data_IF_980332265824
#
_entry.id   IF_980332265824
#
_cell.length_a   1.000
_cell.length_b   1.000
_cell.length_c   1.000
_cell.angle_alpha   90.00
_cell.angle_beta   90.00
_cell.angle_gamma   90.00
#
_symmetry.space_group_name_H-M   'P 1'
#
loop_
_entity.id
_entity.type
_entity.pdbx_description
1 polymer ?
#
# COMPACT_ATOMS: atom_id res chain seq x y z
N UNK A 1 1.59 13.44 33.15
CA UNK A 1 2.55 14.41 32.32
C UNK A 1 2.08 14.91 30.90
N UNK A 2 0.80 15.29 30.65
CA UNK A 2 0.28 15.72 29.62
C UNK A 2 0.00 14.97 28.10
N UNK A 3 0.64 13.69 28.71
CA UNK A 3 1.21 12.99 27.00
C UNK A 3 0.52 12.03 26.62
N UNK A 4 -0.48 11.57 25.88
CA UNK A 4 -1.25 10.60 25.14
C UNK A 4 -0.63 9.30 24.75
N UNK A 5 -0.55 8.07 25.19
CA UNK A 5 0.05 7.17 24.72
C UNK A 5 -1.11 6.39 24.18
N UNK A 6 -0.52 5.56 22.74
CA UNK A 6 -1.41 5.36 21.53
C UNK A 6 -0.82 3.73 20.92
N UNK A 7 -1.35 2.80 20.64
CA UNK A 7 -0.55 1.51 19.64
C UNK A 7 0.66 2.27 18.76
N UNK A 8 1.65 1.78 19.14
CA UNK A 8 2.04 1.91 17.56
C UNK A 8 1.76 1.85 15.76
N UNK A 9 2.03 2.56 15.32
CA UNK A 9 1.61 2.65 13.91
C UNK A 9 1.84 1.49 13.19
N UNK A 10 0.85 0.87 12.14
CA UNK A 10 1.24 0.06 11.16
C UNK A 10 0.74 0.69 9.98
N UNK A 11 2.07 0.45 8.95
CA UNK A 11 2.25 0.81 7.75
C UNK A 11 2.10 0.13 6.36
N UNK A 12 1.07 -0.13 6.16
CA UNK A 12 0.55 -1.48 5.12
C UNK A 12 1.47 -1.46 3.98
N UNK A 13 2.21 -0.19 3.37
CA UNK A 13 2.82 -0.09 1.79
C UNK A 13 3.95 0.69 2.37
N UNK A 14 5.35 -0.04 2.22
CA UNK A 14 6.91 0.22 2.69
C UNK A 14 7.67 -0.43 1.49
N UNK A 15 8.55 0.58 0.81
CA UNK A 15 10.01 -0.44 0.12
C UNK A 15 10.97 0.06 0.91
N UNK A 16 10.81 -1.30 1.88
CA UNK A 16 12.00 -1.27 2.98
C UNK A 16 13.33 -1.37 1.99
N UNK A 17 13.42 -2.18 0.80
CA UNK A 17 14.68 -2.33 0.21
C UNK A 17 14.95 -0.90 -0.90
N UNK A 18 13.86 -0.09 -0.56
CA UNK A 18 13.93 1.22 -1.09
C UNK A 18 13.12 1.01 -3.10
N UNK A 19 12.59 1.97 -3.56
CA UNK A 19 11.98 1.61 -4.61
C UNK A 19 13.14 2.85 -5.43
N UNK A 20 12.45 3.51 -6.10
CA UNK A 20 12.61 4.65 -7.98
C UNK A 20 13.66 3.07 -8.50
N UNK A 21 14.05 4.16 -9.79
CA UNK A 21 15.09 3.72 -10.79
C UNK A 21 14.25 3.76 -11.61
N UNK A 22 12.98 4.52 -11.66
CA UNK A 22 12.04 4.76 -13.13
C UNK A 22 13.04 6.04 -14.07
N UNK A 23 13.98 7.17 -13.44
CA UNK A 23 14.75 7.48 -14.32
C UNK A 23 16.20 7.42 -14.39
N UNK A 24 16.00 5.82 -14.46
CA UNK A 24 17.90 5.31 -14.64
C UNK A 24 18.14 4.95 -13.34
N UNK A 25 19.44 4.78 -13.26
CA UNK A 25 20.06 3.58 -12.27
C UNK A 25 20.23 4.59 -11.03
N UNK A 26 20.82 5.93 -11.45
CA UNK A 26 21.01 7.34 -10.59
C UNK A 26 19.50 7.49 -9.69
N UNK A 27 18.64 6.93 -10.07
CA UNK A 27 17.25 7.37 -9.57
C UNK A 27 16.75 6.42 -8.52
N UNK A 28 17.64 5.61 -7.85
CA UNK A 28 17.36 4.62 -6.85
C UNK A 28 17.38 5.04 -5.61
N UNK A 29 16.38 4.96 -4.76
CA UNK A 29 16.26 5.07 -3.25
C UNK A 29 16.93 3.86 -2.51
N UNK A 30 17.67 4.49 -0.94
CA UNK A 30 18.51 3.29 -0.67
C UNK A 30 17.53 2.87 0.41
N UNK A 31 18.01 1.78 0.91
CA UNK A 31 16.96 0.83 1.50
C UNK A 31 16.89 1.43 3.35
N UNK A 32 15.54 1.06 3.29
CA UNK A 32 15.13 1.71 5.06
C UNK A 32 15.95 1.27 6.36
N UNK A 33 15.98 1.82 7.17
CA UNK A 33 16.75 1.62 8.28
C UNK A 33 15.59 1.45 9.50
N UNK A 34 15.95 0.65 10.70
CA UNK A 34 14.75 0.85 11.70
C UNK A 34 14.03 2.07 12.20
N UNK A 35 15.58 2.81 12.17
CA UNK A 35 15.79 4.38 13.46
C UNK A 35 14.17 5.14 12.51
N UNK A 36 14.50 5.31 10.85
CA UNK A 36 13.27 5.84 10.18
C UNK A 36 11.74 5.73 10.67
N UNK A 37 11.44 4.35 10.90
CA UNK A 37 10.30 4.05 11.55
C UNK A 37 9.74 4.36 12.90
N UNK A 38 10.79 3.78 13.72
CA UNK A 38 10.36 3.61 15.34
C UNK A 38 10.36 5.64 15.28
N UNK A 39 11.37 6.86 14.87
CA UNK A 39 11.26 7.66 15.33
C UNK A 39 9.53 8.35 14.59
N UNK A 40 9.22 8.08 13.77
CA UNK A 40 7.77 8.37 13.34
C UNK A 40 6.75 7.42 13.94
N UNK A 41 7.05 6.44 15.03
CA UNK A 41 5.79 5.81 15.84
C UNK A 41 5.61 4.49 15.14
N UNK A 42 6.20 3.87 14.04
CA UNK A 42 5.72 2.74 13.25
C UNK A 42 6.61 1.66 13.68
N UNK A 43 5.77 1.12 14.11
CA UNK A 43 6.34 -0.68 14.51
C UNK A 43 5.83 -2.01 14.14
N UNK A 44 4.82 -1.38 13.46
CA UNK A 44 4.78 -2.77 12.06
C UNK A 44 4.80 -2.09 10.61
N UNK A 45 5.31 -2.66 9.69
CA UNK A 45 5.35 -2.52 8.01
C UNK A 45 5.10 -3.74 7.49
N UNK A 46 4.61 -3.49 6.43
CA UNK A 46 3.95 -4.47 5.45
C UNK A 46 5.13 -3.68 3.50
N UNK A 47 6.29 -5.20 3.75
CA UNK A 47 7.16 -4.55 2.84
C UNK A 47 6.68 -5.33 1.76
N UNK A 48 7.05 -4.68 0.51
CA UNK A 48 6.62 -4.70 -1.15
C UNK A 48 7.59 -3.47 -1.75
N UNK A 49 7.50 -4.52 -3.23
CA UNK A 49 8.73 -4.11 -4.11
C UNK A 49 7.91 -3.24 -5.18
N UNK A 50 8.16 -2.26 -6.03
CA UNK A 50 7.76 -0.90 -6.75
C UNK A 50 7.77 -1.80 -8.13
N UNK A 51 8.06 -0.52 -8.54
CA UNK A 51 8.15 -1.04 -10.03
C UNK A 51 9.32 -1.29 -10.94
N UNK A 52 10.60 -1.71 -10.36
CA UNK A 52 11.85 -2.27 -9.98
C UNK A 52 11.83 -3.90 -9.64
N UNK A 53 11.09 -4.74 -10.19
CA UNK A 53 11.11 -5.77 -9.88
C UNK A 53 11.97 -6.54 -10.23
N UNK A 54 12.93 -6.37 -11.15
CA UNK A 54 14.46 -6.70 -11.91
C UNK A 54 15.66 -6.56 -11.02
N UNK A 55 15.86 -5.77 -10.62
CA UNK A 55 17.15 -5.57 -10.05
C UNK A 55 17.17 -5.70 -8.75
N UNK A 56 15.56 -5.31 -7.99
CA UNK A 56 15.25 -5.60 -6.81
C UNK A 56 14.29 -6.71 -6.42
N UNK A 57 14.86 -7.72 -5.78
CA UNK A 57 14.59 -9.31 -5.47
C UNK A 57 13.35 -9.04 -4.82
N UNK A 58 12.56 -10.28 -4.54
CA UNK A 58 11.79 -10.78 -3.42
C UNK A 58 12.56 -11.37 -2.90
N UNK A 59 13.78 -11.86 -2.57
CA UNK A 59 14.78 -12.24 -1.40
C UNK A 59 15.10 -10.95 -1.15
N UNK A 60 15.79 -10.46 -1.78
CA UNK A 60 16.17 -9.56 -0.90
C UNK A 60 15.30 -8.98 0.06
N UNK A 61 13.97 -8.43 -0.45
CA UNK A 61 12.58 -8.05 0.46
C UNK A 61 12.60 -9.04 1.70
N UNK A 62 13.13 -10.25 1.42
CA UNK A 62 12.31 -11.12 2.66
C UNK A 62 13.70 -10.77 3.71
N UNK A 63 15.20 -10.95 3.04
CA UNK A 63 16.39 -11.10 4.12
C UNK A 63 15.94 -9.55 4.92
N UNK A 64 15.35 -8.19 4.33
CA UNK A 64 15.22 -6.85 4.87
C UNK A 64 14.13 -6.82 5.78
N UNK A 65 12.94 -7.94 5.42
CA UNK A 65 12.36 -7.73 6.21
C UNK A 65 13.10 -8.26 7.85
N UNK A 66 13.17 -9.89 7.82
CA UNK A 66 13.98 -10.59 8.73
C UNK A 66 15.21 -9.82 9.59
N UNK A 67 15.82 -9.18 8.42
CA UNK A 67 16.80 -8.08 9.43
C UNK A 67 15.72 -6.88 10.73
N UNK A 68 14.97 -6.31 9.80
CA UNK A 68 14.18 -5.08 10.82
C UNK A 68 13.51 -6.32 12.01
N UNK A 69 13.23 -7.45 11.35
CA UNK A 69 12.22 -8.14 12.46
C UNK A 69 13.80 -8.44 13.88
N UNK A 70 14.61 -8.85 13.27
CA UNK A 70 15.50 -9.44 14.20
C UNK A 70 15.90 -7.95 15.24
N UNK A 71 16.00 -6.55 14.44
CA UNK A 71 16.33 -5.24 15.22
C UNK A 71 14.97 -5.06 16.28
N UNK A 72 14.05 -5.36 16.03
CA UNK A 72 12.67 -5.57 17.13
C UNK A 72 11.21 -5.21 16.49
N UNK A 73 11.55 -4.90 15.00
CA UNK A 73 9.95 -4.32 14.36
C UNK A 73 9.43 -5.78 13.99
N UNK A 74 7.70 -5.41 13.80
CA UNK A 74 7.15 -6.70 13.81
C UNK A 74 6.96 -6.14 12.14
N UNK A 75 7.58 -6.98 10.64
CA UNK A 75 7.84 -6.80 9.65
C UNK A 75 7.02 -7.77 8.67
N UNK A 76 6.15 -7.72 7.78
CA UNK A 76 5.17 -8.69 6.85
C UNK A 76 5.73 -7.99 5.83
N UNK A 77 5.91 -8.95 4.33
CA UNK A 77 5.85 -8.84 3.38
C UNK A 77 4.71 -9.21 1.98
N UNK A 78 5.09 -8.97 1.12
CA UNK A 78 4.08 -9.63 -0.34
C UNK A 78 5.16 -9.60 -1.11
N UNK A 79 5.16 -11.08 -2.00
CA UNK A 79 5.61 -11.54 -3.02
C UNK A 79 5.07 -10.62 -4.32
N UNK A 80 5.92 -11.13 -5.25
CA UNK A 80 6.09 -10.29 -6.90
C UNK A 80 6.10 -8.57 -6.43
N UNK A 81 5.98 -8.08 -7.38
CA UNK A 81 6.46 -6.91 -7.71
C UNK A 81 5.12 -6.01 -8.27
N UNK A 82 5.41 -4.92 -9.75
CA UNK A 82 4.33 -4.84 -10.65
C UNK A 82 3.74 -5.38 -11.37
N UNK A 83 4.86 -6.61 -12.07
CA UNK A 83 4.67 -7.31 -13.04
C UNK A 83 3.40 -8.23 -12.47
N UNK A 84 2.76 -8.81 -13.88
CA UNK A 84 2.29 -9.89 -14.08
C UNK A 84 2.85 -10.89 -15.47
N UNK A 85 3.09 -11.87 -15.23
CA UNK A 85 3.08 -12.98 -14.07
C UNK A 85 3.92 -12.60 -12.63
N UNK A 86 3.29 -13.65 -11.77
CA UNK A 86 3.91 -12.44 -10.10
C UNK A 86 5.56 -13.15 -10.68
N UNK A 87 6.62 -12.31 -10.18
CA UNK A 87 8.00 -13.15 -9.50
C UNK A 87 7.80 -13.06 -7.86
N UNK A 88 7.89 -14.71 -7.97
CA UNK A 88 7.93 -15.51 -6.59
C UNK A 88 9.72 -15.95 -6.45
N UNK A 89 9.73 -16.39 -4.96
CA UNK A 89 11.57 -17.31 -4.69
C UNK A 89 11.19 -18.60 -5.29
N UNK A 90 9.65 -19.01 -4.73
CA UNK A 90 9.81 -20.49 -5.01
C UNK A 90 8.94 -21.06 -6.43
N UNK A 91 8.49 -20.30 -7.04
CA UNK A 91 8.25 -20.35 -8.50
C UNK A 91 6.38 -20.34 -8.33
N UNK A 92 5.73 -20.05 -6.93
CA UNK A 92 4.36 -19.69 -7.27
C UNK A 92 4.17 -18.77 -5.79
N UNK A 93 2.99 -17.76 -5.88
CA UNK A 93 2.46 -17.27 -5.25
C UNK A 93 2.32 -17.54 -3.87
N UNK A 94 1.26 -19.07 -3.87
CA UNK A 94 1.13 -19.90 -2.75
C UNK A 94 1.74 -20.79 -2.15
N UNK A 95 2.64 -21.31 -2.20
CA UNK A 95 4.32 -21.45 -1.57
C UNK A 95 4.64 -20.42 -1.09
N UNK A 96 5.34 -18.85 -1.92
CA UNK A 96 5.93 -18.04 -1.09
C UNK A 96 5.14 -17.87 -0.10
N UNK A 97 3.75 -17.55 -0.11
CA UNK A 97 2.34 -17.29 1.28
C UNK A 97 2.79 -18.43 2.25
N UNK A 98 2.50 -19.07 1.89
CA UNK A 98 2.40 -20.38 2.87
C UNK A 98 3.78 -21.08 3.78
N UNK A 99 5.31 -20.72 2.83
CA UNK A 99 6.41 -21.36 3.08
C UNK A 99 7.23 -20.02 3.31
N UNK A 100 7.30 -19.37 3.21
CA UNK A 100 8.33 -18.24 3.84
C UNK A 100 7.21 -16.99 5.02
N UNK A 101 7.69 -17.41 6.38
CA UNK A 101 7.17 -17.02 7.31
C UNK A 101 6.72 -15.08 6.98
N UNK A 102 7.56 -14.16 7.02
CA UNK A 102 6.63 -13.47 6.70
C UNK A 102 5.93 -13.07 4.97
N UNK A 103 5.71 -13.61 4.69
CA UNK A 103 4.81 -13.17 3.28
C UNK A 103 3.46 -13.68 3.88
N UNK A 104 2.58 -12.59 3.31
CA UNK A 104 1.20 -12.14 4.31
C UNK A 104 -0.06 -12.10 2.83
N UNK A 105 0.89 -11.91 1.71
CA UNK A 105 0.22 -11.99 0.28
C UNK A 105 0.71 -11.54 -0.75
N UNK A 106 0.47 -10.94 -1.94
CA UNK A 106 0.98 -10.69 -3.68
C UNK A 106 0.58 -9.32 -3.91
N UNK A 107 1.90 -8.72 -4.49
CA UNK A 107 1.58 -7.01 -5.01
C UNK A 107 1.72 -7.39 -6.46
N UNK A 108 0.99 -6.34 -6.60
CA UNK A 108 0.93 -5.97 -8.68
C UNK A 108 0.08 -4.33 -8.73
N UNK A 109 1.04 -4.08 -10.03
CA UNK A 109 0.38 -2.89 -10.36
C UNK A 109 -1.36 -2.95 -10.92
N UNK A 110 -2.24 -2.32 -11.25
CA UNK A 110 -3.68 -1.97 -12.11
C UNK A 110 -4.06 -0.90 -12.56
N UNK A 111 -4.16 -0.66 -13.58
CA UNK A 111 -4.68 0.29 -13.86
C UNK A 111 -3.51 1.88 -14.25
N UNK A 112 -2.32 1.54 -14.62
CA UNK A 112 -1.02 1.93 -14.65
C UNK A 112 -0.19 1.89 -15.76
N UNK A 113 0.30 2.76 -15.98
CA UNK A 113 1.02 2.90 -17.27
C UNK A 113 2.70 1.74 -17.16
N UNK A 114 2.49 1.43 -15.77
CA UNK A 114 3.91 0.92 -15.78
C UNK A 114 3.47 -0.51 -15.21
N UNK A 115 2.25 -0.74 -15.73
CA UNK A 115 1.22 -2.15 -15.60
C UNK A 115 1.85 -2.85 -16.44
N UNK A 116 1.76 -4.45 -16.07
CA UNK A 116 1.52 -5.80 -17.06
C UNK A 116 -0.15 -5.28 -17.65
N UNK A 117 -0.77 -5.05 -17.58
CA UNK A 117 -1.69 -4.79 -17.55
C UNK A 117 -2.89 -6.59 -17.76
N UNK A 118 -2.67 -6.77 -16.25
CA UNK A 118 -3.19 -8.51 -16.13
C UNK A 118 -4.63 -8.46 -16.88
N UNK A 119 -5.37 -9.16 -17.37
CA UNK A 119 -7.11 -9.48 -17.22
C UNK A 119 -7.77 -9.37 -16.04
N UNK A 120 -8.93 -9.34 -16.25
CA UNK A 120 -9.76 -9.77 -15.44
C UNK A 120 -9.31 -10.93 -14.75
N UNK A 121 -9.55 -11.86 -15.40
CA UNK A 121 -8.88 -13.28 -15.75
C UNK A 121 -7.41 -13.79 -14.83
N UNK A 122 -6.58 -13.19 -14.81
CA UNK A 122 -5.77 -13.46 -14.71
C UNK A 122 -5.39 -12.87 -13.13
N UNK A 123 -6.17 -12.02 -12.96
CA UNK A 123 -6.76 -11.16 -11.48
C UNK A 123 -6.72 -11.98 -10.79
N UNK A 124 -8.09 -12.54 -10.80
CA UNK A 124 -8.55 -14.26 -10.68
C UNK A 124 -8.15 -14.88 -9.81
N UNK A 125 -7.18 -15.16 -10.55
CA UNK A 125 -6.38 -16.22 -10.86
C UNK A 125 -5.52 -15.76 -9.71
N UNK A 126 -5.07 -15.01 -9.62
CA UNK A 126 -3.88 -14.25 -8.96
C UNK A 126 -4.74 -14.40 -7.62
N UNK A 127 -5.62 -13.69 -7.25
CA UNK A 127 -6.32 -13.48 -5.89
C UNK A 127 -7.03 -15.00 -5.33
N UNK A 128 -7.20 -15.63 -6.24
CA UNK A 128 -7.56 -17.16 -5.51
C UNK A 128 -6.24 -17.62 -4.98
N UNK A 129 -5.60 -17.55 -5.66
CA UNK A 129 -4.26 -18.42 -5.37
C UNK A 129 -3.68 -17.49 -4.06
N UNK A 130 -3.61 -16.10 -3.82
CA UNK A 130 -3.23 -15.41 -2.37
C UNK A 130 -4.12 -15.73 -1.37
N UNK A 131 -5.74 -16.04 -1.92
CA UNK A 131 -6.54 -15.95 -0.74
C UNK A 131 -6.11 -17.65 -0.18
N UNK A 132 -6.15 -19.04 -1.02
CA UNK A 132 -5.79 -19.90 -0.78
C UNK A 132 -4.70 -20.50 0.16
N UNK A 133 -3.83 -19.71 -0.38
CA UNK A 133 -2.35 -19.66 0.42
C UNK A 133 -2.68 -19.02 1.64
N UNK A 134 -3.49 -18.00 2.08
CA UNK A 134 -3.85 -17.51 3.16
C UNK A 134 -4.70 -18.37 4.10
N UNK A 135 -5.92 -18.98 3.72
CA UNK A 135 -6.16 -19.69 4.52
C UNK A 135 -5.44 -21.36 5.32
N UNK A 136 -4.36 -21.81 4.06
CA UNK A 136 -3.79 -22.85 4.64
C UNK A 136 -2.70 -22.22 5.52
N UNK A 137 -2.10 -20.72 5.26
CA UNK A 137 -1.31 -20.57 6.31
C UNK A 137 -1.71 -19.54 7.16
N UNK A 138 -2.92 -19.21 7.53
CA UNK A 138 -3.35 -18.67 8.85
C UNK A 138 -2.81 -16.81 8.23
N UNK A 139 -2.67 -16.75 7.36
CA UNK A 139 -2.37 -15.18 7.27
C UNK A 139 -3.91 -14.46 5.84
N UNK A 140 -3.55 -13.58 5.73
CA UNK A 140 -4.83 -12.72 4.75
C UNK A 140 -4.64 -12.94 3.65
N UNK A 141 -3.59 -13.16 2.93
CA UNK A 141 -3.75 -13.58 1.49
C UNK A 141 -3.91 -12.68 1.02
N UNK A 142 -3.46 -11.52 1.22
CA UNK A 142 -3.69 -10.02 0.97
C UNK A 142 -3.35 -10.00 -0.57
N UNK A 143 -4.11 -9.37 -1.81
CA UNK A 143 -3.27 -8.60 -3.10
C UNK A 143 -3.77 -7.33 -2.92
N UNK A 144 -2.44 -6.76 -2.35
CA UNK A 144 -2.54 -5.43 -2.72
C UNK A 144 -1.95 -5.06 -3.90
N UNK A 145 -2.94 -3.64 -4.84
CA UNK A 145 -2.66 -3.30 -5.86
C UNK A 145 -2.42 -2.10 -6.09
N UNK A 146 -0.86 -1.29 -6.80
CA UNK A 146 -0.85 -0.66 -6.79
C UNK A 146 -1.89 -0.32 -7.88
N UNK A 147 -2.95 1.13 -7.73
CA UNK A 147 -3.31 2.13 -8.36
C UNK A 147 -2.75 2.98 -9.34
N UNK A 148 -2.95 2.93 -10.30
CA UNK A 148 -2.36 4.00 -11.37
C UNK A 148 -3.73 5.52 -11.82
N UNK A 149 -3.58 6.19 -12.67
CA UNK A 149 -4.41 7.28 -12.79
C UNK A 149 -5.11 6.56 -14.35
N UNK A 150 -5.07 5.53 -14.74
CA UNK A 150 -5.52 4.59 -15.83
C UNK A 150 -6.46 4.74 -16.05
N UNK A 151 -7.31 4.42 -17.03
CA UNK A 151 -9.06 4.92 -17.54
C UNK A 151 -9.08 3.52 -16.86
N UNK A 152 -9.13 2.73 -16.70
CA UNK A 152 -9.77 1.50 -15.78
C UNK A 152 -10.15 1.62 -14.58
N UNK A 153 -9.58 2.57 -13.70
CA UNK A 153 -9.91 2.74 -12.33
C UNK A 153 -9.76 1.17 -11.34
N UNK A 154 -10.88 0.99 -11.23
CA UNK A 154 -11.04 -0.06 -10.10
C UNK A 154 -11.86 -1.30 -11.08
N UNK A 155 -12.19 -0.52 -12.21
CA UNK A 155 -13.51 -1.62 -13.06
C UNK A 155 -12.59 -3.39 -13.30
N UNK A 156 -11.15 -3.48 -13.28
CA UNK A 156 -10.64 -4.77 -12.88
C UNK A 156 -10.87 -5.61 -11.49
N UNK A 157 -10.77 -4.38 -10.61
CA UNK A 157 -10.87 -5.57 -9.24
C UNK A 157 -12.85 -5.40 -9.31
N UNK A 158 -13.27 -4.71 -9.70
CA UNK A 158 -15.56 -5.02 -10.15
C UNK A 158 -15.53 -6.10 -10.56
N UNK A 159 -14.35 -6.72 -11.63
CA UNK A 159 -14.70 -7.66 -12.30
C UNK A 159 -14.00 -9.16 -11.90
N UNK A 160 -13.12 -8.93 -10.64
CA UNK A 160 -12.69 -10.19 -9.95
C UNK A 160 -13.95 -10.06 -9.05
N UNK A 161 -14.64 -9.53 -8.38
CA UNK A 161 -15.80 -9.40 -7.26
C UNK A 161 -16.85 -10.21 -8.06
N UNK A 162 -17.26 -9.76 -9.39
CA UNK A 162 -18.32 -10.27 -10.17
C UNK A 162 -18.42 -11.47 -10.66
N UNK A 163 -17.46 -11.81 -10.83
CA UNK A 163 -16.84 -13.15 -11.58
C UNK A 163 -16.24 -14.52 -11.12
N UNK A 164 -15.86 -13.99 -9.61
CA UNK A 164 -15.55 -15.15 -8.86
C UNK A 164 -16.19 -15.10 -7.54
N UNK A 165 -15.83 -15.81 -6.70
CA UNK A 165 -16.11 -16.05 -5.41
C UNK A 165 -15.30 -15.87 -4.24
N UNK A 166 -13.88 -14.93 -4.71
CA UNK A 166 -12.87 -14.27 -3.62
C UNK A 166 -13.86 -13.04 -3.00
N UNK A 167 -13.55 -13.24 -1.86
CA UNK A 167 -13.66 -11.60 -0.78
C UNK A 167 -13.21 -10.41 -1.23
N UNK A 168 -14.03 -9.57 -1.16
CA UNK A 168 -13.77 -8.29 -0.68
C UNK A 168 -12.48 -7.71 -0.58
N UNK A 169 -12.58 -8.15 0.91
CA UNK A 169 -11.43 -8.04 1.74
C UNK A 169 -10.03 -8.64 1.55
N UNK A 170 -9.88 -9.47 0.29
CA UNK A 170 -8.91 -10.06 0.12
C UNK A 170 -7.93 -9.28 -1.24
N UNK A 171 -8.56 -8.20 -1.19
CA UNK A 171 -8.39 -6.93 -2.21
C UNK A 171 -8.19 -5.62 -1.58
N UNK A 172 -6.76 -5.27 -1.94
CA UNK A 172 -6.34 -3.98 -1.14
C UNK A 172 -5.64 -3.02 -1.92
N UNK A 173 -6.75 -2.33 -3.10
CA UNK A 173 -6.10 -1.34 -3.99
C UNK A 173 -5.49 0.27 -3.21
N UNK A 174 -4.73 0.42 -3.55
CA UNK A 174 -3.75 1.50 -2.72
C UNK A 174 -3.48 2.48 -3.72
N UNK A 175 -3.39 4.06 -3.06
CA UNK A 175 -3.45 5.09 -3.85
C UNK A 175 -4.95 6.05 -4.06
N UNK A 176 -5.72 5.63 -3.13
CA UNK A 176 -7.26 5.54 -3.51
C UNK A 176 -7.23 7.36 -4.26
N UNK A 177 -6.71 8.53 -3.27
CA UNK A 177 -6.91 9.60 -3.39
C UNK A 177 -6.18 10.48 -4.83
N UNK A 178 -5.67 9.17 -5.88
CA UNK A 178 -5.36 9.87 -7.16
C UNK A 178 -6.00 10.89 -7.88
N UNK A 179 -7.11 10.64 -8.28
CA UNK A 179 -8.36 11.42 -9.01
C UNK A 179 -9.85 11.33 -8.28
N UNK A 180 -10.49 11.64 -8.47
CA UNK A 180 -11.68 12.05 -8.45
C UNK A 180 -12.67 10.82 -8.38
N UNK A 181 -12.32 10.18 -9.48
CA UNK A 181 -12.83 9.08 -10.11
C UNK A 181 -12.55 7.97 -9.40
N UNK A 182 -11.19 7.38 -8.85
CA UNK A 182 -10.75 6.22 -8.15
C UNK A 182 -11.41 6.45 -6.66
N UNK A 183 -11.83 7.89 -6.54
CA UNK A 183 -12.24 7.71 -4.88
C UNK A 183 -13.36 7.56 -4.61
N UNK A 184 -14.69 7.66 -5.66
CA UNK A 184 -15.68 7.22 -6.01
C UNK A 184 -15.48 5.87 -6.09
N UNK A 185 -14.96 5.73 -7.07
CA UNK A 185 -15.09 3.77 -7.31
C UNK A 185 -14.72 3.13 -5.60
N UNK A 186 -13.62 4.01 -4.76
CA UNK A 186 -13.57 3.63 -3.67
C UNK A 186 -14.77 3.22 -2.93
N UNK A 187 -15.65 4.28 -2.63
CA UNK A 187 -16.46 4.33 -1.92
C UNK A 187 -17.58 3.31 -2.10
N UNK A 188 -17.25 2.81 -3.72
CA UNK A 188 -18.39 1.50 -4.23
C UNK A 188 -17.80 0.30 -3.67
N UNK A 189 -16.66 0.15 -3.69
CA UNK A 189 -15.50 -0.94 -3.03
C UNK A 189 -15.91 -1.08 -1.38
N UNK A 190 -15.91 -0.04 -0.97
CA UNK A 190 -16.13 -0.22 0.35
C UNK A 190 -17.66 -0.51 0.79
N UNK A 191 -18.81 -0.03 -0.18
CA UNK A 191 -20.02 -0.97 0.09
C UNK A 191 -20.17 -2.07 -0.60
N UNK A 192 -19.21 -3.14 -0.99
CA UNK A 192 -19.20 -4.25 -1.04
C UNK A 192 -18.65 -5.13 -0.57
N UNK A 193 -18.21 -3.75 0.94
CA UNK A 193 -17.40 -4.88 1.67
C UNK A 193 -15.95 -5.06 1.58
N UNK A 194 -15.09 -4.22 0.38
CA UNK A 194 -13.84 -4.16 0.51
C UNK A 194 -13.48 -3.19 1.25
N UNK A 195 -11.93 -3.02 1.35
CA UNK A 195 -11.00 -2.07 2.04
C UNK A 195 -10.52 -1.02 1.01
N UNK A 196 -9.84 0.08 1.25
CA UNK A 196 -9.01 0.74 0.34
C UNK A 196 -7.41 0.94 1.24
N UNK A 197 -7.13 1.67 0.62
CA UNK A 197 -5.59 1.85 1.25
C UNK A 197 -4.86 3.80 0.49
N UNK A 198 -5.06 4.67 1.43
CA UNK A 198 -5.22 5.38 0.78
C UNK A 198 -3.19 6.10 1.64
N UNK A 199 -2.52 6.81 0.03
CA UNK A 199 -1.27 7.45 0.71
C UNK A 199 -1.05 8.85 0.79
N UNK A 200 -0.92 9.40 2.21
CA UNK A 200 -0.08 10.17 2.70
C UNK A 200 0.41 11.49 2.09
N UNK A 201 1.11 11.19 0.92
CA UNK A 201 1.86 12.33 0.54
C UNK A 201 4.05 12.13 0.65
N UNK A 202 4.28 12.71 0.03
CA UNK A 202 5.50 12.86 0.08
C UNK A 202 6.35 14.04 0.24
N UNK A 203 5.81 15.03 0.63
CA UNK A 203 6.67 16.49 0.91
C UNK A 203 4.82 16.88 1.84
N UNK A 204 5.43 18.27 2.15
CA UNK A 204 4.93 19.30 2.95
C UNK A 204 3.16 19.65 2.47
N UNK A 205 3.43 20.26 1.54
CA UNK A 205 2.50 20.35 0.50
C UNK A 205 1.67 19.30 0.02
N UNK A 206 1.98 18.24 -0.53
CA UNK A 206 0.98 16.82 -0.75
C UNK A 206 0.57 16.21 0.39
N UNK A 207 1.12 16.63 1.66
CA UNK A 207 0.37 16.35 3.06
C UNK A 207 -0.80 16.79 3.37
N UNK A 208 -0.68 17.99 3.04
CA UNK A 208 -1.87 19.13 3.34
C UNK A 208 -2.85 18.60 2.34
N UNK A 209 -2.80 18.68 0.50
CA UNK A 209 -3.54 18.21 -0.48
C UNK A 209 -4.61 16.63 -0.16
N UNK A 210 -3.38 16.18 0.39
CA UNK A 210 -3.59 14.35 0.14
C UNK A 210 -4.95 14.09 1.75
N UNK A 211 -4.55 14.86 2.89
CA UNK A 211 -5.18 14.88 3.56
C UNK A 211 -6.69 15.51 4.10
N UNK A 212 -6.68 16.53 3.12
CA UNK A 212 -8.20 17.37 2.51
C UNK A 212 -8.95 16.58 1.71
N UNK A 213 -7.78 15.84 1.01
CA UNK A 213 -8.61 14.83 -0.43
C UNK A 213 -9.03 13.65 0.77
N UNK A 214 -8.53 12.73 1.56
CA UNK A 214 -8.71 12.24 2.51
C UNK A 214 -10.06 12.33 3.57
N UNK A 215 -10.10 13.42 3.89
CA UNK A 215 -11.13 13.97 5.02
C UNK A 215 -12.23 14.13 4.27
N UNK A 216 -12.18 14.50 2.84
CA UNK A 216 -13.73 14.56 2.01
C UNK A 216 -13.96 13.05 1.58
N UNK A 217 -13.20 11.70 1.31
CA UNK A 217 -13.43 11.24 1.33
C UNK A 217 -14.36 10.10 2.20
N UNK A 218 -13.52 10.24 3.05
CA UNK A 218 -14.42 9.95 4.69
C UNK A 218 -15.46 10.69 4.86
N UNK A 219 -16.16 11.51 4.32
CA UNK A 219 -17.46 11.58 5.00
C UNK A 219 -18.38 11.86 3.25
N UNK A 220 -18.12 10.75 2.17
CA UNK A 220 -19.10 11.03 1.31
C UNK A 220 -19.91 9.61 2.11
N UNK A 221 -20.99 9.92 1.19
CA UNK A 221 -22.34 8.94 1.73
C UNK A 221 -22.11 6.98 1.37
N UNK A 222 -22.31 6.60 2.09
CA UNK A 222 -21.56 5.36 2.06
C UNK A 222 -19.97 4.48 2.75
N UNK A 223 -19.81 5.85 2.70
CA UNK A 223 -18.04 5.51 3.52
C UNK A 223 -18.17 5.00 4.70
N UNK A 224 -17.48 3.97 4.73
CA UNK A 224 -17.11 3.36 6.32
C UNK A 224 -15.36 3.12 6.25
N UNK A 225 -15.16 4.14 7.29
CA UNK A 225 -13.70 4.52 7.88
C UNK A 225 -13.10 3.08 8.41
N UNK A 226 -14.06 2.18 8.95
CA UNK A 226 -13.63 0.94 9.47
C UNK A 226 -13.00 0.11 8.38
N UNK A 227 -12.96 0.48 7.05
CA UNK A 227 -12.41 -0.16 5.54
C UNK A 227 -11.38 0.90 4.98
N UNK A 228 -11.10 1.72 5.50
CA UNK A 228 -10.29 2.67 5.84
C UNK A 228 -8.90 2.39 6.09
N UNK A 229 -7.93 2.45 5.22
CA UNK A 229 -6.27 2.28 6.37
C UNK A 229 -5.69 3.20 5.28
N UNK A 230 -4.48 3.83 5.87
CA UNK A 230 -3.56 4.88 5.08
C UNK A 230 -2.32 4.34 5.51
N UNK A 231 -1.42 4.50 4.59
CA UNK A 231 0.21 3.99 4.44
C UNK A 231 0.89 5.50 3.99
N UNK A 232 2.42 5.16 4.14
CA UNK A 232 3.41 6.17 4.11
C UNK A 232 3.38 6.13 2.15
N UNK A 233 3.36 4.70 1.55
CA UNK A 233 5.10 4.42 0.54
C UNK A 233 6.29 4.94 0.81
N UNK A 234 6.65 4.64 1.92
CA UNK A 234 7.64 5.24 2.31
C UNK A 234 9.05 4.34 1.48
N UNK A 235 10.21 5.46 1.23
CA UNK A 235 11.07 4.81 0.22
C UNK A 235 10.37 4.71 -1.01
N UNK A 236 9.18 4.96 -1.64
CA UNK A 236 8.46 4.79 -3.07
C UNK A 236 9.23 5.99 -3.36
N UNK A 237 9.38 5.98 -5.14
CA UNK A 237 9.32 7.22 -5.90
C UNK A 237 8.06 8.13 -6.17
N UNK A 238 8.43 9.18 -6.16
CA UNK A 238 7.05 10.14 -5.97
C UNK A 238 7.72 10.87 -7.43
N UNK A 239 7.26 11.52 -8.28
CA UNK A 239 7.55 12.64 -9.61
C UNK A 239 7.21 13.73 -8.85
N UNK A 240 8.59 14.53 -9.15
CA UNK A 240 7.94 16.01 -9.16
C UNK A 240 7.18 16.52 -10.40
N UNK A 241 6.71 17.60 -10.62
CA UNK A 241 6.32 18.05 -11.55
C UNK A 241 6.49 19.63 -11.97
N UNK A 242 6.57 20.30 -12.56
CA UNK A 242 6.32 21.42 -12.96
C UNK A 242 4.97 22.16 -13.11
N UNK A 243 5.17 23.43 -13.06
CA UNK A 243 3.77 24.17 -13.14
C UNK A 243 3.04 23.52 -14.95
N UNK A 244 3.71 23.36 -15.55
CA UNK A 244 3.37 22.78 -16.54
C UNK A 244 3.35 21.31 -16.95
N UNK A 245 3.25 20.61 -15.75
CA UNK A 245 2.51 19.33 -15.45
C UNK A 245 3.80 18.21 -15.95
N UNK A 246 4.84 19.06 -16.55
CA UNK A 246 6.24 18.44 -16.24
C UNK A 246 6.64 17.63 -15.38
N UNK A 247 7.41 16.13 -15.84
CA UNK A 247 8.21 15.37 -14.58
C UNK A 247 9.52 15.88 -14.65
N UNK A 248 10.12 16.92 -13.56
CA UNK A 248 11.25 17.17 -13.32
C UNK A 248 12.47 16.62 -12.32
N UNK A 249 11.54 15.77 -12.00
CA UNK A 249 12.34 14.93 -10.85
C UNK A 249 11.93 13.71 -10.52
N UNK A 250 12.67 13.38 -9.57
CA UNK A 250 11.69 11.99 -8.26
C UNK A 250 12.29 12.86 -6.85
N UNK A 251 11.46 12.52 -6.06
CA UNK A 251 11.53 12.58 -4.74
C UNK A 251 11.43 11.12 -4.29
N UNK A 252 11.08 10.72 -3.03
CA UNK A 252 11.30 9.30 -1.90
C UNK A 252 10.14 10.00 -0.96
N UNK A 253 8.89 9.19 -0.64
CA UNK A 253 8.08 9.16 0.02
C UNK A 253 8.59 8.83 1.70
N UNK A 254 8.36 9.98 2.92
CA UNK A 254 8.77 9.78 3.91
C UNK A 254 7.83 9.30 4.87
N UNK A 255 7.72 8.13 5.93
CA UNK A 255 7.14 7.88 7.20
C UNK A 255 6.34 8.89 7.44
N UNK A 256 7.21 10.23 7.73
CA UNK A 256 6.99 11.40 8.96
C UNK A 256 5.32 11.96 8.52
N UNK A 257 5.07 11.45 7.22
CA UNK A 257 3.53 12.26 6.80
C UNK A 257 2.38 11.38 7.17
N UNK A 258 2.90 10.15 8.02
CA UNK A 258 1.59 9.39 8.18
C UNK A 258 0.88 10.38 9.70
N UNK A 259 1.92 10.45 10.88
CA UNK A 259 1.70 11.37 11.88
C UNK A 259 1.16 12.46 11.38
N UNK A 260 1.91 13.41 10.61
CA UNK A 260 1.48 14.52 10.30
C UNK A 260 0.23 14.80 9.71
N UNK A 261 -0.79 13.64 8.62
CA UNK A 261 -1.70 13.49 8.10
C UNK A 261 -2.65 13.68 9.51
N UNK A 262 -2.50 12.29 10.83
CA UNK A 262 -3.19 12.35 11.61
C UNK A 262 -3.40 13.60 12.53
N UNK A 263 -2.52 14.54 12.94
CA UNK A 263 -2.45 16.05 12.92
C UNK A 263 -3.20 16.94 12.79
N UNK A 264 -3.25 17.09 11.04
CA UNK A 264 -4.19 17.41 10.00
C UNK A 264 -5.40 17.10 9.83
N UNK A 265 -5.92 16.15 10.24
CA UNK A 265 -7.59 15.69 10.39
C UNK A 265 -7.87 15.94 11.40
N UNK A 266 -7.35 15.97 12.64
CA UNK A 266 -8.01 16.24 13.86
C UNK A 266 -7.54 18.20 13.43
N UNK A 267 -7.40 18.58 13.06
CA UNK A 267 -7.25 20.15 12.52
C UNK A 267 -8.90 20.63 12.15
N UNK A 268 -9.04 19.60 11.28
CA UNK A 268 -9.85 19.53 10.41
C UNK A 268 -11.43 18.97 10.95
N UNK A 269 -11.40 18.77 12.19
CA UNK A 269 -12.47 18.45 13.16
C UNK A 269 -12.84 16.98 13.26
N UNK A 270 -11.39 15.79 13.24
CA UNK A 270 -12.05 14.52 13.12
C UNK A 270 -12.07 14.02 14.41
N UNK A 271 -12.50 13.36 15.15
CA UNK A 271 -11.88 13.00 16.35
C UNK A 271 -10.81 12.23 16.69
N UNK A 272 -9.70 12.79 17.38
CA UNK A 272 -8.22 11.93 17.70
C UNK A 272 -8.24 10.51 17.14
N UNK A 273 -9.32 9.67 18.20
CA UNK A 273 -9.76 8.36 17.90
C UNK A 273 -9.83 7.69 16.25
N UNK A 274 -10.48 8.71 15.63
CA UNK A 274 -11.36 7.87 14.98
C UNK A 274 -9.54 7.95 13.89
N UNK A 275 -9.57 9.44 13.90
CA UNK A 275 -7.82 9.46 12.86
C UNK A 275 -6.85 8.35 12.89
N UNK A 276 -6.85 7.95 14.32
CA UNK A 276 -6.01 6.87 14.66
C UNK A 276 -5.87 5.48 14.20
N UNK A 277 -7.38 5.61 14.05
CA UNK A 277 -7.75 3.91 13.54
C UNK A 277 -7.24 3.26 12.40
N UNK A 278 -7.25 4.60 11.09
CA UNK A 278 -6.64 4.57 9.63
C UNK A 278 -5.15 4.08 9.85
N UNK A 279 -4.62 3.65 11.29
CA UNK A 279 -2.83 3.34 10.94
C UNK A 279 -2.66 2.40 12.21
N UNK A 280 -3.97 1.83 13.02
CA UNK A 280 -3.93 0.90 14.04
C UNK A 280 -4.91 -0.22 14.03
N UNK A 281 -6.31 0.13 14.08
CA UNK A 281 -6.69 -0.51 14.14
C UNK A 281 -7.21 -1.46 12.83
N UNK A 282 -8.10 -0.58 12.08
CA UNK A 282 -8.28 -1.06 11.07
C UNK A 282 -7.08 -1.78 9.95
N UNK A 283 -5.98 -1.24 9.78
CA UNK A 283 -4.57 -2.45 9.28
C UNK A 283 -4.75 -3.80 9.82
N UNK A 284 -4.94 -3.96 11.50
CA UNK A 284 -4.39 -5.15 12.39
C UNK A 284 -5.30 -5.78 11.91
#
# INVERSE_FOLDING_TARGET
NGKTVVPGYIDMHVHITGGGGEQGPASRVPESSLSVFFKNGITTAVGLLGTDGITRSVENLVAKARALTEEGMTVYALTSAYGYPPTTITGSVEKDIVMIPPMIGVKVAVSDHRSSNPSGDDLIALATAARRAGLLSGTPGLVTMHMGSGKGRLDPVFYVLDHSDVPAKNLLPTHMLRTPELMDAGVELVKRGGYIDCTAGSDDQEVENQAVKLFDLLHRDGMNMDHVTMSSDAFGSQPRFNAEGECVGLTYASPKYLHKTIQILVRMGMPFEQALKLLTTTPA
#
